data_IF_160196539217
#
_entry.id   IF_160196539217
#
_cell.length_a   1.000
_cell.length_b   1.000
_cell.length_c   1.000
_cell.angle_alpha   90.00
_cell.angle_beta   90.00
_cell.angle_gamma   90.00
#
_symmetry.space_group_name_H-M   'P 1'
#
loop_
_entity.id
_entity.type
_entity.pdbx_description
1 polymer ?
#
# COMPACT_ATOMS: atom_id res chain seq x y z
N UNK A 1 32.32 -10.60 22.22
CA UNK A 1 31.57 -10.20 21.88
C UNK A 1 31.50 -10.05 20.40
N UNK A 2 30.31 -10.47 20.06
CA UNK A 2 30.14 -10.58 18.49
C UNK A 2 28.31 -10.19 18.63
N UNK A 3 28.84 -8.35 17.88
CA UNK A 3 27.89 -8.14 17.77
C UNK A 3 27.34 -8.07 16.43
N UNK A 4 26.60 -8.98 16.03
CA UNK A 4 26.12 -9.10 14.96
C UNK A 4 24.92 -8.03 14.61
N UNK A 5 24.71 -7.36 13.77
CA UNK A 5 23.98 -6.03 13.27
C UNK A 5 22.13 -6.91 13.71
N UNK A 6 21.49 -6.67 14.64
CA UNK A 6 20.37 -7.35 14.91
C UNK A 6 19.65 -6.26 14.02
N UNK A 7 18.74 -6.46 13.03
CA UNK A 7 17.90 -5.64 12.40
C UNK A 7 16.36 -6.10 12.59
N UNK A 8 15.65 -5.22 13.01
CA UNK A 8 14.65 -5.40 13.47
C UNK A 8 13.75 -4.67 12.73
N UNK A 9 12.69 -5.06 11.98
CA UNK A 9 11.58 -4.08 11.28
C UNK A 9 10.36 -4.85 11.70
N UNK A 10 9.43 -3.24 12.17
CA UNK A 10 7.82 -3.52 12.64
C UNK A 10 7.15 -2.80 11.96
N UNK A 11 6.08 -2.82 11.21
CA UNK A 11 5.41 -2.85 10.50
C UNK A 11 4.09 -2.86 10.60
N UNK A 12 3.40 -1.86 11.41
CA UNK A 12 1.64 -2.13 12.16
C UNK A 12 0.98 -0.97 11.48
N UNK A 13 -0.10 -1.53 10.70
CA UNK A 13 -1.28 -0.49 9.64
C UNK A 13 -2.75 -1.09 10.68
N UNK A 14 -3.03 0.21 11.61
CA UNK A 14 -4.46 -0.22 12.22
C UNK A 14 -4.60 0.64 11.71
N UNK A 15 -6.60 0.68 11.42
CA UNK A 15 -7.72 1.69 10.87
C UNK A 15 -8.66 0.69 11.74
N UNK A 16 -9.76 1.60 11.63
CA UNK A 16 -10.94 1.16 11.68
C UNK A 16 -12.15 2.09 10.70
N UNK A 17 -12.81 1.41 9.84
CA UNK A 17 -14.33 2.34 9.46
C UNK A 17 -15.38 1.60 9.59
N UNK A 18 -16.01 2.78 10.58
CA UNK A 18 -17.05 2.43 11.85
C UNK A 18 -17.88 4.13 11.62
N UNK A 19 -19.47 3.75 11.66
CA UNK A 19 -20.27 4.76 11.41
C UNK A 19 -20.53 5.29 10.00
N UNK A 20 -20.42 4.14 9.30
CA UNK A 20 -20.57 4.61 7.52
C UNK A 20 -22.21 4.85 7.51
N UNK A 21 -22.12 5.90 6.98
CA UNK A 21 -23.65 5.15 5.99
C UNK A 21 -23.60 6.19 4.48
N UNK A 22 -24.18 5.09 3.27
CA UNK A 22 -23.59 5.72 1.87
C UNK A 22 -24.91 5.38 1.50
N UNK A 23 -26.15 6.50 1.25
CA UNK A 23 -26.94 6.69 0.26
C UNK A 23 -26.73 7.72 -1.03
N UNK A 24 -27.45 6.94 -2.07
CA UNK A 24 -27.55 7.46 -3.77
C UNK A 24 -25.81 7.97 -4.19
N UNK A 25 -24.90 6.54 -3.71
CA UNK A 25 -23.43 6.59 -4.15
C UNK A 25 -23.66 6.34 -5.62
N UNK A 26 -23.10 7.36 -6.32
CA UNK A 26 -22.73 6.62 -7.45
C UNK A 26 -21.28 6.47 -7.55
N UNK A 27 -20.46 5.48 -7.94
CA UNK A 27 -19.41 5.04 -7.84
C UNK A 27 -19.02 5.30 -9.41
N UNK A 28 -17.82 5.11 -9.91
CA UNK A 28 -16.95 5.07 -10.97
C UNK A 28 -16.45 3.71 -10.72
N UNK A 29 -15.31 3.84 -11.98
CA UNK A 29 -14.65 2.69 -12.38
C UNK A 29 -13.24 3.07 -12.01
N UNK A 30 -12.23 1.82 -11.40
CA UNK A 30 -11.29 2.00 -11.31
C UNK A 30 -10.62 1.96 -12.63
N UNK A 31 -10.05 2.78 -13.68
CA UNK A 31 -9.62 2.23 -15.23
C UNK A 31 -7.93 2.51 -14.60
N UNK A 32 -7.09 1.21 -15.10
CA UNK A 32 -5.68 1.51 -15.28
C UNK A 32 -5.84 0.56 -16.88
N UNK A 33 -5.74 1.36 -17.89
CA UNK A 33 -5.33 0.78 -19.63
C UNK A 33 -4.25 0.62 -19.87
N UNK A 34 -3.84 0.27 -21.17
CA UNK A 34 -2.64 -0.46 -21.86
C UNK A 34 -1.43 0.27 -21.17
N UNK A 35 -0.45 0.16 -21.50
CA UNK A 35 0.67 0.66 -21.29
C UNK A 35 0.61 1.76 -19.76
N UNK A 36 -0.55 1.59 -19.22
CA UNK A 36 -0.27 2.33 -18.14
C UNK A 36 1.08 2.21 -17.00
N UNK A 37 2.11 0.89 -16.82
CA UNK A 37 3.05 0.71 -16.54
C UNK A 37 4.18 0.71 -17.10
N UNK A 38 3.96 0.84 -18.26
CA UNK A 38 5.15 0.42 -19.07
C UNK A 38 6.27 1.19 -18.70
N UNK A 39 7.58 0.26 -18.92
CA UNK A 39 8.83 0.66 -18.17
C UNK A 39 8.67 1.20 -16.86
N UNK A 40 7.73 0.87 -16.48
CA UNK A 40 7.87 0.73 -14.35
C UNK A 40 9.17 -0.05 -13.96
N UNK A 41 9.67 0.62 -13.14
CA UNK A 41 10.90 0.04 -12.41
C UNK A 41 11.23 0.51 -11.00
N UNK A 42 11.97 -0.50 -10.33
CA UNK A 42 11.45 -0.73 -8.57
C UNK A 42 10.64 -0.92 -8.42
N UNK A 43 9.55 -0.48 -7.57
CA UNK A 43 8.56 -0.78 -6.14
C UNK A 43 7.09 -0.11 -6.85
N UNK A 44 6.41 -0.59 -8.13
CA UNK A 44 5.52 0.40 -8.07
C UNK A 44 4.27 -0.19 -7.09
N UNK A 45 3.59 0.72 -6.40
CA UNK A 45 1.94 0.65 -6.15
C UNK A 45 1.11 0.94 -6.14
N UNK A 46 -0.26 0.36 -6.83
CA UNK A 46 -1.38 0.82 -7.34
C UNK A 46 -2.65 0.38 -6.76
N UNK A 47 -3.04 1.45 -5.73
CA UNK A 47 -4.22 1.07 -5.21
C UNK A 47 -5.37 1.80 -5.90
N UNK A 48 -6.91 1.66 -6.60
CA UNK A 48 -7.79 2.01 -7.08
C UNK A 48 -9.06 1.32 -6.01
N UNK A 49 -9.62 2.18 -5.37
CA UNK A 49 -11.13 2.02 -4.75
C UNK A 49 -11.99 3.38 -5.01
N UNK A 50 -12.76 2.83 -5.67
CA UNK A 50 -14.28 3.71 -6.25
C UNK A 50 -15.47 3.59 -5.21
N UNK A 51 -15.14 2.86 -4.18
CA UNK A 51 -16.38 2.49 -3.18
C UNK A 51 -16.28 3.75 -2.25
N UNK A 52 -17.42 3.96 -1.81
CA UNK A 52 -17.43 4.64 -0.30
C UNK A 52 -17.61 3.54 0.93
N UNK A 53 -16.77 4.13 1.96
CA UNK A 53 -16.88 3.78 3.54
C UNK A 53 -15.39 2.65 3.41
N UNK A 54 -13.90 3.50 2.45
CA UNK A 54 -13.32 2.05 1.93
C UNK A 54 -12.04 2.56 3.05
N UNK A 55 -11.60 1.90 3.96
CA UNK A 55 -9.66 2.40 4.31
C UNK A 55 -9.09 1.46 3.38
N UNK A 56 -7.96 2.08 3.33
CA UNK A 56 -7.03 1.14 2.48
C UNK A 56 -5.55 1.18 2.98
N UNK A 57 -5.09 0.29 3.65
CA UNK A 57 -3.81 -0.15 4.43
C UNK A 57 -2.67 -0.45 3.82
N UNK A 58 -1.90 0.17 3.07
CA UNK A 58 -0.87 -0.31 2.18
C UNK A 58 0.69 0.33 2.66
N UNK A 59 1.74 -0.84 2.97
CA UNK A 59 3.20 -0.65 3.69
C UNK A 59 3.89 -1.36 2.49
N UNK A 60 4.61 -0.28 1.98
CA UNK A 60 6.08 -1.52 1.15
C UNK A 60 7.20 -1.22 2.17
N UNK A 61 7.80 -1.77 2.58
CA UNK A 61 9.12 -2.00 3.46
C UNK A 61 9.95 -2.40 3.06
N UNK A 62 11.40 -1.87 2.70
CA UNK A 62 12.60 -1.96 2.16
C UNK A 62 13.69 -2.08 2.61
N UNK A 63 13.79 -3.09 3.22
CA UNK A 63 15.22 -3.38 4.00
C UNK A 63 16.87 -3.81 3.32
N UNK A 64 17.87 -3.02 2.67
CA UNK A 64 18.73 -2.87 2.14
C UNK A 64 20.02 -3.23 2.86
N UNK A 65 20.62 -4.28 3.00
CA UNK A 65 22.09 -3.89 4.07
C UNK A 65 23.02 -4.17 2.73
N UNK A 66 24.34 -3.47 2.62
CA UNK A 66 25.33 -3.99 1.51
C UNK A 66 26.39 -4.11 2.43
N UNK A 67 26.64 -5.00 2.24
CA UNK A 67 28.34 -5.95 2.44
C UNK A 67 29.18 -5.78 1.16
N UNK A 68 30.58 -5.41 1.87
CA UNK A 68 31.60 -5.16 0.76
C UNK A 68 31.75 -6.29 0.17
#
# INVERSE_FOLDING_TARGET
MSGGTNVKQNTTLNGTVTGNTASRVVSGSNAISGESFSGASGLPTVIQNTGSNVLIQNATVVNVQFTP
#
